data_IF_743646240160
#
_entry.id   IF_743646240160
#
_cell.length_a   1.000
_cell.length_b   1.000
_cell.length_c   1.000
_cell.angle_alpha   90.00
_cell.angle_beta   90.00
_cell.angle_gamma   90.00
#
_symmetry.space_group_name_H-M   'P 1'
#
loop_
_entity.id
_entity.type
_entity.pdbx_description
1 polymer ?
#
# COMPACT_ATOMS: atom_id res chain seq x y z
N UNK A 1 -2.67 10.78 5.94
CA UNK A 1 -1.71 10.89 5.19
C UNK A 1 -2.09 9.87 4.24
N UNK A 2 -2.11 10.10 2.91
CA UNK A 2 -2.11 8.83 1.70
C UNK A 2 -0.25 8.67 1.02
N UNK A 3 0.44 7.49 1.67
CA UNK A 3 1.76 7.19 0.70
C UNK A 3 1.40 6.33 -0.33
N UNK A 4 1.86 6.76 -1.83
CA UNK A 4 1.97 5.50 -2.84
C UNK A 4 3.46 5.34 -2.89
N UNK A 5 3.62 4.32 -3.59
CA UNK A 5 4.81 4.11 -4.51
C UNK A 5 5.47 5.50 -5.45
N UNK A 6 4.42 5.13 -6.68
CA UNK A 6 4.51 6.74 -7.43
C UNK A 6 4.55 7.82 -6.43
N UNK A 7 4.07 8.39 -5.63
CA UNK A 7 3.99 9.65 -4.93
C UNK A 7 5.91 9.94 -4.12
N UNK A 8 5.68 8.68 -4.13
CA UNK A 8 7.33 8.82 -3.64
C UNK A 8 8.44 8.66 -4.36
N UNK A 9 8.60 8.01 -5.34
CA UNK A 9 9.55 7.88 -6.57
C UNK A 9 9.39 9.69 -6.75
N UNK A 10 7.60 10.13 -7.43
CA UNK A 10 8.06 11.50 -7.88
C UNK A 10 8.67 12.36 -7.19
N UNK A 11 8.88 12.51 -5.66
CA UNK A 11 9.21 12.84 -4.79
C UNK A 11 10.15 13.29 -4.67
N UNK A 12 11.19 11.73 -4.44
CA UNK A 12 12.75 11.62 -4.88
C UNK A 12 13.08 12.11 -5.85
N UNK A 13 12.60 11.65 -7.01
CA UNK A 13 13.03 11.97 -8.42
C UNK A 13 12.63 14.03 -8.20
N UNK A 14 12.38 14.64 -7.83
CA UNK A 14 12.35 16.12 -7.59
C UNK A 14 13.35 16.46 -6.55
N UNK A 15 13.76 15.52 -5.77
CA UNK A 15 14.30 16.06 -4.67
C UNK A 15 16.43 16.59 -5.35
N UNK A 16 16.47 16.36 -6.40
CA UNK A 16 18.25 16.53 -6.52
C UNK A 16 19.22 15.81 -5.75
N UNK A 17 19.07 14.78 -5.30
CA UNK A 17 19.83 14.57 -4.32
C UNK A 17 21.08 13.12 -5.08
N UNK A 18 21.96 12.62 -4.89
CA UNK A 18 22.75 11.56 -5.39
C UNK A 18 21.87 10.45 -5.42
N UNK A 19 21.02 9.93 -4.12
CA UNK A 19 20.21 9.28 -4.33
C UNK A 19 18.94 9.36 -5.22
N UNK A 20 18.65 10.45 -5.68
CA UNK A 20 17.42 10.64 -6.73
C UNK A 20 18.26 10.67 -8.21
N UNK A 21 19.30 10.66 -8.13
CA UNK A 21 20.05 10.83 -9.49
C UNK A 21 20.11 9.01 -10.25
N UNK A 22 20.47 8.46 -9.10
CA UNK A 22 20.84 6.69 -8.90
C UNK A 22 19.14 6.22 -9.46
N UNK A 23 18.71 6.30 -8.41
CA UNK A 23 16.71 6.16 -8.84
C UNK A 23 16.40 6.60 -10.02
N UNK A 24 16.21 7.42 -10.79
CA UNK A 24 16.23 7.80 -12.19
C UNK A 24 16.96 6.53 -13.21
N UNK A 25 18.07 6.61 -13.00
CA UNK A 25 19.24 6.14 -14.14
C UNK A 25 18.65 4.16 -13.80
N UNK A 26 17.90 3.53 -12.64
CA UNK A 26 17.53 2.37 -12.51
C UNK A 26 16.08 2.40 -12.77
N UNK A 27 15.45 3.58 -12.54
CA UNK A 27 14.04 3.06 -13.23
C UNK A 27 13.82 3.27 -15.01
N UNK A 28 15.15 3.99 -15.44
CA UNK A 28 15.13 3.68 -16.88
C UNK A 28 16.08 2.71 -17.50
N UNK A 29 16.81 2.03 -17.14
CA UNK A 29 17.33 1.08 -17.05
C UNK A 29 16.28 -0.29 -17.21
N UNK A 30 15.63 -0.38 -16.11
CA UNK A 30 15.05 -1.35 -15.35
C UNK A 30 14.16 -1.36 -14.56
N UNK A 31 13.40 -0.23 -14.89
CA UNK A 31 12.02 -0.05 -14.81
C UNK A 31 11.38 -0.49 -13.76
N UNK A 32 12.17 -0.88 -12.27
CA UNK A 32 12.05 -1.25 -10.96
C UNK A 32 12.45 -0.85 -9.97
N UNK A 33 12.14 0.06 -9.08
CA UNK A 33 12.84 0.12 -7.93
C UNK A 33 13.28 -1.02 -6.74
N UNK A 34 14.50 -1.03 -6.14
CA UNK A 34 14.47 -1.85 -5.02
C UNK A 34 13.34 -1.74 -4.02
N UNK A 35 13.05 -2.69 -3.04
CA UNK A 35 12.13 -2.52 -2.20
C UNK A 35 12.58 -1.93 -0.50
N UNK A 36 13.40 -2.00 -0.64
CA UNK A 36 14.24 -1.02 0.85
C UNK A 36 14.14 0.69 0.47
N UNK A 37 14.68 0.96 -0.71
CA UNK A 37 14.59 2.22 -1.16
C UNK A 37 13.52 2.93 -0.57
N UNK A 38 12.27 2.11 -1.53
CA UNK A 38 10.69 2.53 -0.98
C UNK A 38 10.54 2.48 0.36
N UNK A 39 11.21 1.84 1.45
CA UNK A 39 10.81 1.92 2.71
C UNK A 39 11.57 2.95 3.61
N UNK A 40 12.72 3.27 2.60
CA UNK A 40 13.40 4.55 3.37
C UNK A 40 12.59 5.63 3.36
N UNK A 41 12.21 5.73 2.28
CA UNK A 41 11.00 6.73 1.79
C UNK A 41 10.14 7.38 2.40
N UNK A 42 9.08 6.32 2.58
CA UNK A 42 8.28 6.00 3.26
C UNK A 42 8.48 6.95 4.81
N UNK A 43 9.65 5.93 5.51
CA UNK A 43 10.22 6.61 6.93
C UNK A 43 10.16 8.03 6.68
N UNK A 44 10.75 8.45 5.81
CA UNK A 44 11.36 9.89 5.86
C UNK A 44 10.34 10.73 5.66
N UNK A 45 9.45 10.28 4.77
CA UNK A 45 7.97 10.77 4.61
C UNK A 45 6.95 11.03 5.80
N UNK A 46 7.14 10.06 6.68
CA UNK A 46 6.35 10.32 8.04
C UNK A 46 7.23 11.05 8.91
N UNK A 47 8.49 11.07 8.81
CA UNK A 47 9.50 11.55 9.58
C UNK A 47 9.14 13.31 9.35
N UNK A 48 9.28 13.68 8.23
CA UNK A 48 8.84 15.40 7.87
C UNK A 48 7.58 15.71 8.65
N UNK A 49 6.62 14.51 8.29
CA UNK A 49 5.27 15.69 8.66
C UNK A 49 5.08 15.00 10.03
N UNK A 50 5.48 14.58 10.74
CA UNK A 50 4.99 13.51 12.41
C UNK A 50 4.47 14.59 13.45
N UNK A 51 4.35 15.45 13.12
CA UNK A 51 3.74 16.64 14.03
C UNK A 51 2.40 16.87 13.34
N UNK A 52 2.21 16.86 11.94
CA UNK A 52 0.78 16.79 11.85
C UNK A 52 0.03 15.62 10.99
N UNK A 53 0.78 14.62 10.89
CA UNK A 53 -0.32 13.52 10.84
C UNK A 53 -0.89 12.94 11.67
N UNK A 54 -2.41 12.79 11.49
CA UNK A 54 -3.25 11.98 12.69
C UNK A 54 -3.37 10.80 12.54
N UNK A 55 -2.42 10.16 11.06
CA UNK A 55 -2.61 8.88 10.49
C UNK A 55 -2.06 8.56 9.41
N UNK A 56 -1.86 7.46 8.93
CA UNK A 56 -0.95 7.05 7.17
C UNK A 56 -1.56 6.23 7.04
N UNK A 57 -2.08 6.17 5.78
CA UNK A 57 -2.61 5.28 4.81
C UNK A 57 -1.70 4.49 3.44
N UNK A 58 -1.03 3.20 3.23
CA UNK A 58 -0.37 3.09 2.34
C UNK A 58 -1.24 2.52 1.64
N UNK A 59 -1.44 2.65 -0.28
CA UNK A 59 -1.52 2.23 -0.98
C UNK A 59 -0.86 1.37 -1.72
N UNK A 60 -0.66 0.34 -2.20
CA UNK A 60 0.02 -0.89 -3.08
C UNK A 60 1.34 -1.27 -1.94
N UNK A 61 1.34 -0.34 -0.89
CA UNK A 61 2.76 -0.81 0.15
C UNK A 61 2.13 -1.56 1.16
N UNK A 62 2.59 -2.76 1.87
CA UNK A 62 3.97 -3.48 1.32
C UNK A 62 3.22 -4.74 0.33
N UNK A 63 4.12 -5.08 -0.43
CA UNK A 63 3.76 -5.63 -1.75
C UNK A 63 4.08 -7.52 -1.19
N UNK A 64 5.03 -7.41 -0.32
CA UNK A 64 5.41 -8.77 0.06
C UNK A 64 5.35 -8.83 1.37
N UNK A 65 5.59 -10.07 2.34
CA UNK A 65 5.66 -10.44 3.50
C UNK A 65 7.38 -9.54 4.08
N UNK A 66 8.14 -9.54 3.32
CA UNK A 66 9.30 -8.95 3.66
C UNK A 66 9.44 -7.35 4.09
N UNK A 67 8.93 -6.92 2.75
CA UNK A 67 7.94 -5.39 3.42
C UNK A 67 7.08 -5.34 4.51
N UNK A 68 6.54 -5.88 4.93
CA UNK A 68 5.45 -5.79 5.69
C UNK A 68 5.80 -6.07 7.03
N UNK A 69 7.16 -6.77 7.20
CA UNK A 69 7.97 -7.04 8.26
C UNK A 69 8.96 -5.57 8.76
N UNK A 70 9.27 -5.33 7.27
CA UNK A 70 10.57 -4.04 7.70
C UNK A 70 9.57 -2.75 7.83
N UNK A 71 8.57 -2.44 7.42
CA UNK A 71 7.49 -1.81 7.51
C UNK A 71 7.10 -1.27 9.08
N UNK A 72 6.52 -2.67 9.27
CA UNK A 72 6.11 -2.85 11.07
C UNK A 72 7.19 -3.03 11.69
N UNK A 73 8.34 -2.95 11.46
CA UNK A 73 9.63 -2.47 12.66
C UNK A 73 10.11 -1.16 12.59
N UNK A 74 9.83 -0.59 11.34
CA UNK A 74 9.98 1.15 11.10
C UNK A 74 8.66 2.11 11.45
N UNK A 75 7.71 1.76 11.36
CA UNK A 75 6.75 2.50 11.64
C UNK A 75 5.68 2.28 12.10
N UNK A 76 5.55 0.79 12.87
CA UNK A 76 4.86 -0.01 13.59
C UNK A 76 3.09 -0.76 13.30
N UNK A 77 2.71 -1.51 13.89
CA UNK A 77 2.25 -2.30 13.54
C UNK A 77 0.36 -1.99 12.75
N UNK A 78 0.52 -2.32 11.33
CA UNK A 78 -0.80 -1.98 10.86
C UNK A 78 -2.00 -1.95 11.88
N UNK A 79 -2.65 -0.85 12.40
CA UNK A 79 -4.08 -0.95 13.01
C UNK A 79 -5.08 -1.69 12.09
N UNK A 80 -5.26 -1.56 10.50
CA UNK A 80 -6.15 -2.32 10.03
C UNK A 80 -5.51 -2.63 8.77
N UNK A 81 -5.98 -3.63 7.74
CA UNK A 81 -5.14 -4.03 6.16
C UNK A 81 -6.59 -3.60 5.92
N UNK A 82 -6.80 -3.41 4.49
CA UNK A 82 -8.07 -3.26 3.52
C UNK A 82 -7.78 -3.88 2.34
N UNK A 83 -8.27 -5.16 2.20
CA UNK A 83 -7.80 -6.44 0.60
C UNK A 83 -9.10 -6.40 0.40
N UNK A 84 -8.96 -5.27 -0.67
CA UNK A 84 -10.13 -5.55 -2.16
C UNK A 84 -10.00 -6.70 -2.81
N UNK A 85 -11.11 -7.80 -2.73
CA UNK A 85 -11.19 -9.22 -3.43
C UNK A 85 -11.69 -8.67 -4.36
N UNK A 86 -11.00 -9.08 -5.47
CA UNK A 86 -11.20 -9.17 -7.15
C UNK A 86 -10.95 -10.47 -7.44
N UNK A 87 -11.90 -11.20 -8.44
CA UNK A 87 -11.65 -12.34 -9.60
C UNK A 87 -11.10 -12.33 -10.05
N UNK A 88 -10.32 -13.38 -10.52
CA UNK A 88 -8.68 -12.90 -11.31
C UNK A 88 -9.27 -12.83 -13.06
N UNK A 89 -10.57 -13.12 -13.35
CA UNK A 89 -10.91 -12.11 -14.61
C UNK A 89 -11.11 -11.38 -15.06
N UNK A 90 -11.96 -10.91 -13.63
CA UNK A 90 -12.08 -8.93 -13.54
C UNK A 90 -10.82 -8.16 -13.62
N UNK A 91 -9.92 -8.77 -12.55
CA UNK A 91 -8.39 -8.21 -12.57
C UNK A 91 -7.57 -8.17 -13.72
N UNK A 92 -7.98 -9.44 -14.80
CA UNK A 92 -7.27 -9.61 -16.13
C UNK A 92 -8.42 -8.60 -17.44
N UNK A 93 -9.20 -8.17 -16.50
CA UNK A 93 -9.89 -7.49 -17.76
C UNK A 93 -9.01 -6.04 -17.61
N UNK A 94 -9.54 -5.30 -16.27
CA UNK A 94 -9.21 -3.84 -15.91
C UNK A 94 -7.51 -3.51 -16.11
N UNK A 95 -6.46 -4.98 -16.38
CA UNK A 95 -5.38 -4.80 -16.52
C UNK A 95 -4.80 -4.38 -17.85
N UNK A 96 -6.06 -5.26 -18.75
CA UNK A 96 -6.33 -5.37 -20.03
C UNK A 96 -6.56 -4.09 -20.27
N UNK A 97 -7.56 -3.09 -20.09
CA UNK A 97 -8.02 -1.88 -20.27
C UNK A 97 -7.38 -0.84 -19.53
N UNK A 98 -6.19 -0.93 -19.29
CA UNK A 98 -5.37 -0.32 -18.62
C UNK A 98 -4.10 -0.02 -20.00
N UNK A 99 -4.13 -1.16 -20.44
CA UNK A 99 -3.06 -1.18 -21.82
C UNK A 99 -1.91 -2.11 -21.82
N UNK A 100 -2.19 -2.62 -20.56
CA UNK A 100 -0.70 -3.92 -20.07
C UNK A 100 -0.80 -4.88 -21.28
N UNK A 101 0.48 -5.31 -21.33
CA UNK A 101 0.61 -6.41 -22.40
C UNK A 101 -0.05 -7.90 -21.93
N UNK A 102 -0.56 -9.03 -22.33
CA UNK A 102 -0.79 -10.04 -22.13
C UNK A 102 -0.25 -10.83 -20.81
N UNK A 103 1.27 -10.59 -21.20
CA UNK A 103 1.85 -11.74 -20.85
C UNK A 103 2.41 -10.68 -19.15
N UNK A 104 2.67 -9.91 -19.16
CA UNK A 104 2.71 -8.62 -17.93
C UNK A 104 1.65 -8.92 -16.94
N UNK A 105 0.00 -9.27 -17.49
CA UNK A 105 -1.01 -9.29 -17.09
C UNK A 105 -0.93 -10.59 -16.46
N UNK A 106 -0.58 -11.67 -17.02
CA UNK A 106 -0.47 -12.91 -16.03
C UNK A 106 0.50 -13.16 -15.06
N UNK A 107 1.62 -12.27 -15.18
CA UNK A 107 3.08 -12.05 -14.16
C UNK A 107 2.47 -11.22 -13.47
N UNK A 108 1.75 -10.25 -13.25
CA UNK A 108 0.95 -9.24 -12.11
C UNK A 108 -0.08 -10.13 -11.17
N UNK A 109 -0.84 -10.66 -12.21
CA UNK A 109 -1.87 -11.60 -11.59
C UNK A 109 -1.42 -12.72 -10.63
N UNK A 110 -0.38 -13.22 -11.19
CA UNK A 110 0.50 -14.50 -10.18
C UNK A 110 1.22 -13.68 -9.25
N UNK A 111 1.41 -13.04 -9.17
CA UNK A 111 2.43 -12.44 -7.87
C UNK A 111 1.53 -11.78 -7.02
N UNK A 112 0.14 -10.81 -7.35
CA UNK A 112 -0.79 -10.76 -6.77
C UNK A 112 -1.11 -11.84 -5.73
N UNK A 113 -1.64 -13.30 -6.48
CA UNK A 113 -1.75 -14.33 -6.06
C UNK A 113 -1.09 -14.88 -5.00
N UNK A 114 0.05 -14.63 -5.40
CA UNK A 114 1.13 -15.33 -4.72
C UNK A 114 1.60 -14.47 -3.26
N UNK A 115 2.16 -13.14 -3.51
CA UNK A 115 2.73 -12.50 -2.74
C UNK A 115 1.99 -11.56 -1.85
N UNK A 116 0.71 -11.24 -2.28
CA UNK A 116 -0.03 -10.32 -2.02
C UNK A 116 -1.17 -11.03 -0.76
N UNK A 117 -2.12 -12.06 -1.75
CA UNK A 117 -2.67 -12.70 -0.46
C UNK A 117 -1.94 -13.50 0.52
N UNK A 118 -0.48 -13.57 0.63
CA UNK A 118 -0.68 -13.90 2.40
C UNK A 118 -0.27 -13.07 3.07
N UNK A 119 -0.39 -11.61 2.69
CA UNK A 119 -0.62 -10.13 3.44
C UNK A 119 -2.14 -10.26 3.69
N UNK A 120 -3.35 -10.59 3.14
CA UNK A 120 -5.34 -10.43 3.80
C UNK A 120 -4.82 -11.51 4.86
N UNK A 121 -4.17 -12.65 5.23
CA UNK A 121 -4.02 -13.37 6.43
C UNK A 121 -3.83 -12.26 7.76
N UNK A 122 -3.30 -11.15 7.65
CA UNK A 122 -3.02 -10.86 8.87
C UNK A 122 -4.35 -10.16 9.81
N UNK A 123 -4.24 -10.29 10.74
CA UNK A 123 -5.64 -10.57 12.26
C UNK A 123 -6.24 -9.35 11.55
N UNK A 124 -5.90 -8.07 11.37
CA UNK A 124 -6.47 -6.92 11.09
C UNK A 124 -6.84 -6.71 9.85
N UNK A 125 -6.81 -7.88 9.08
CA UNK A 125 -7.86 -7.29 7.76
C UNK A 125 -9.04 -7.39 7.62
N UNK A 126 -9.07 -6.45 6.88
CA UNK A 126 -10.74 -6.95 6.40
C UNK A 126 -11.02 -6.71 4.66
N UNK A 127 -11.49 -7.57 4.36
CA UNK A 127 -11.97 -8.04 3.11
C UNK A 127 -13.50 -7.04 2.68
N UNK A 128 -13.05 -6.48 1.44
CA UNK A 128 -14.23 -5.72 0.91
C UNK A 128 -14.31 -5.95 -0.66
N UNK A 129 -15.72 -6.25 -1.31
CA UNK A 129 -15.50 -6.91 -2.39
C UNK A 129 -15.25 -5.56 -3.60
N UNK A 130 -14.16 -5.69 -4.57
CA UNK A 130 -13.73 -5.10 -5.50
C UNK A 130 -14.18 -4.69 -6.47
N UNK A 131 -15.62 -5.67 -6.68
CA UNK A 131 -16.29 -5.79 -8.19
C UNK A 131 -17.62 -5.11 -7.79
N UNK A 132 -17.85 -3.99 -6.76
CA UNK A 132 -18.93 -3.09 -6.24
C UNK A 132 -18.23 -2.20 -7.09
N UNK A 133 -19.40 -1.04 -6.83
CA UNK A 133 -19.36 0.24 -7.59
C UNK A 133 -18.20 1.17 -6.31
N UNK A 134 -17.35 1.67 -6.57
CA UNK A 134 -16.20 2.39 -5.81
C UNK A 134 -16.81 3.29 -4.77
N UNK A 135 -18.08 3.95 -5.08
CA UNK A 135 -18.64 4.22 -3.78
C UNK A 135 -19.18 3.49 -2.59
N UNK A 136 -19.59 2.58 -3.18
CA UNK A 136 -20.51 1.76 -2.33
C UNK A 136 -19.41 0.72 -1.58
N UNK A 137 -18.18 0.10 -2.43
CA UNK A 137 -16.62 0.43 -1.70
C UNK A 137 -16.31 0.84 -0.38
N UNK A 138 -16.44 2.28 -0.60
CA UNK A 138 -15.95 3.32 0.31
C UNK A 138 -17.06 3.55 1.24
N UNK A 139 -18.18 3.72 1.78
CA UNK A 139 -19.09 3.04 2.62
C UNK A 139 -19.10 1.74 3.07
N UNK A 140 -18.86 0.68 2.13
CA UNK A 140 -18.80 -0.71 3.03
C UNK A 140 -16.73 -0.57 4.23
N UNK A 141 -15.99 0.12 3.66
CA UNK A 141 -15.05 0.82 4.22
C UNK A 141 -14.95 1.35 5.55
N UNK A 142 -15.90 2.72 5.25
CA UNK A 142 -16.26 3.41 6.41
C UNK A 142 -16.96 2.99 7.70
N UNK A 143 -18.09 2.13 7.15
CA UNK A 143 -18.86 2.02 8.22
C UNK A 143 -18.14 0.93 9.26
N UNK A 144 -16.73 -0.21 8.34
CA UNK A 144 -16.06 -1.34 9.07
C UNK A 144 -15.36 -0.84 9.58
N UNK A 145 -14.53 0.24 9.54
CA UNK A 145 -13.49 1.55 10.21
C UNK A 145 -13.91 1.70 11.35
N UNK A 146 -15.63 2.78 11.20
CA UNK A 146 -16.38 3.12 12.62
C UNK A 146 -16.30 1.66 13.48
N UNK A 147 -16.90 0.47 12.93
CA UNK A 147 -16.83 -0.60 13.85
C UNK A 147 -15.73 -0.81 14.63
N UNK A 148 -14.87 -1.07 14.01
CA UNK A 148 -13.50 -1.29 14.64
C UNK A 148 -13.00 -0.43 16.00
N UNK A 149 -12.99 0.48 15.39
CA UNK A 149 -13.30 2.12 16.25
C UNK A 149 -13.76 2.04 17.69
N UNK A 150 -15.11 1.96 17.61
CA UNK A 150 -16.36 1.73 18.43
C UNK A 150 -15.78 0.21 19.18
N UNK A 151 -15.18 -0.90 19.07
CA UNK A 151 -14.78 -1.77 19.59
C UNK A 151 -13.64 -1.20 20.27
N UNK A 152 -12.63 -0.37 19.89
CA UNK A 152 -11.48 -0.24 20.65
C UNK A 152 -12.13 1.11 22.23
N UNK A 153 -12.72 0.45 22.93
CA UNK A 153 -13.15 1.19 24.43
C UNK A 153 -11.29 1.99 24.18
N UNK A 154 -11.33 3.08 24.22
CA UNK A 154 -10.33 4.10 24.64
C UNK A 154 -9.91 3.88 26.61
N UNK A 155 -8.85 3.38 26.98
CA UNK A 155 -8.07 3.30 28.03
C UNK A 155 -8.71 4.42 28.57
N UNK A 156 -8.90 4.72 29.81
CA UNK A 156 -9.68 5.76 30.74
C UNK A 156 -8.24 6.63 30.66
N UNK A 157 -8.38 7.91 30.23
CA UNK A 157 -7.29 8.98 30.80
C UNK A 157 -6.75 8.59 31.97
N UNK A 158 -5.68 8.40 32.28
CA UNK A 158 -4.37 8.06 33.46
C UNK A 158 -5.63 9.53 34.33
N UNK A 159 -5.71 9.64 35.32
CA UNK A 159 -6.01 10.64 36.21
C UNK A 159 -4.79 10.73 37.15
#
# INVERSE_FOLDING_TARGET
MLITEDLLLQKEMASGTERSNIVREILDDKGVICPGIVLDMVVETILEKLDEIKGVVFHGIPRNREQALHLQRLVGAASLVIYCELKGESLRMALTDEGEEPSTIKSKVDHFQKSVLQLSKHKTTMTVDGEKDPMELVEDCLEKIVEQENGIKLLPEAQ
#
